data_IF_683500583151
#
_entry.id   IF_683500583151
#
_cell.length_a   1.000
_cell.length_b   1.000
_cell.length_c   1.000
_cell.angle_alpha   90.00
_cell.angle_beta   90.00
_cell.angle_gamma   90.00
#
_symmetry.space_group_name_H-M   'P 1'
#
loop_
_entity.id
_entity.type
_entity.pdbx_description
1 polymer ?
#
# COMPACT_ATOMS: atom_id res chain seq x y z
N UNK A 1 -25.91 13.01 -0.63
CA UNK A 1 -24.87 12.45 -1.38
C UNK A 1 -24.15 11.67 -0.84
N UNK A 2 -23.70 11.76 0.30
CA UNK A 2 -22.40 10.51 0.87
C UNK A 2 -23.58 9.05 1.43
N UNK A 3 -24.48 9.81 2.30
CA UNK A 3 -25.27 9.15 2.85
C UNK A 3 -25.94 7.87 1.89
N UNK A 4 -26.29 8.30 0.53
CA UNK A 4 -27.00 7.63 -0.33
C UNK A 4 -25.98 6.25 -0.88
N UNK A 5 -24.62 6.72 -0.66
CA UNK A 5 -23.70 5.39 -0.99
C UNK A 5 -23.29 4.84 0.10
N UNK A 6 -24.19 4.97 1.18
CA UNK A 6 -23.34 4.35 2.48
C UNK A 6 -22.31 4.85 2.80
N UNK A 7 -21.80 5.90 2.38
CA UNK A 7 -20.52 6.38 3.03
C UNK A 7 -20.68 7.15 4.44
N UNK A 8 -20.57 6.74 5.34
CA UNK A 8 -19.85 7.14 6.54
C UNK A 8 -18.91 7.57 6.70
N UNK A 9 -19.28 9.47 7.23
CA UNK A 9 -18.30 10.25 6.92
C UNK A 9 -17.85 10.28 8.54
N UNK A 10 -16.54 10.06 8.83
CA UNK A 10 -15.28 10.97 9.83
C UNK A 10 -14.20 12.04 9.44
N UNK A 11 -14.39 12.58 10.79
CA UNK A 11 -13.80 14.03 10.71
C UNK A 11 -12.44 13.52 11.59
N UNK A 12 -11.61 14.31 11.51
CA UNK A 12 -10.41 14.87 12.11
C UNK A 12 -10.92 16.04 13.36
N UNK A 13 -10.33 15.11 14.18
CA UNK A 13 -10.60 16.75 15.43
C UNK A 13 -9.50 17.89 15.24
N UNK A 14 -10.50 18.71 15.29
CA UNK A 14 -9.48 20.32 15.15
C UNK A 14 -8.20 20.28 15.68
N UNK A 15 -7.14 20.72 14.29
CA UNK A 15 -5.83 20.73 15.13
C UNK A 15 -5.21 19.74 15.10
N UNK A 16 -6.22 18.28 15.22
CA UNK A 16 -5.34 16.98 15.58
C UNK A 16 -4.66 16.62 13.66
N UNK A 17 -3.78 16.46 13.80
CA UNK A 17 -3.04 15.62 12.22
C UNK A 17 -2.66 14.09 12.59
N UNK A 18 -2.41 13.87 13.61
CA UNK A 18 -2.63 12.25 13.88
C UNK A 18 -4.02 11.73 13.86
N UNK A 19 -5.00 12.26 14.04
CA UNK A 19 -6.13 11.44 13.35
C UNK A 19 -6.13 10.90 12.01
N UNK A 20 -5.49 10.89 11.67
CA UNK A 20 -4.85 10.77 9.88
C UNK A 20 -4.02 10.27 9.53
N UNK A 21 -3.00 9.32 10.17
CA UNK A 21 -1.54 9.46 9.78
C UNK A 21 -1.08 8.39 8.50
N UNK A 22 -2.58 7.95 8.42
CA UNK A 22 -1.99 6.80 6.90
C UNK A 22 -1.84 8.04 5.85
N UNK A 23 -2.44 9.10 5.42
CA UNK A 23 -2.29 10.22 4.60
C UNK A 23 -1.41 10.64 4.56
N UNK A 24 -0.90 11.56 6.47
CA UNK A 24 0.36 11.83 6.48
C UNK A 24 1.74 11.12 5.93
N UNK A 25 1.64 9.68 6.01
CA UNK A 25 2.79 9.19 5.83
C UNK A 25 2.65 8.82 4.10
N UNK A 26 1.52 8.50 3.35
CA UNK A 26 1.34 9.02 1.88
C UNK A 26 2.21 10.75 1.73
N UNK A 27 1.90 11.61 2.10
CA UNK A 27 2.06 12.83 1.85
C UNK A 27 3.81 12.94 2.10
N UNK A 28 4.30 12.38 3.28
CA UNK A 28 5.37 12.53 3.26
C UNK A 28 6.46 11.83 2.38
N UNK A 29 5.95 10.70 1.90
CA UNK A 29 6.51 9.84 1.09
C UNK A 29 6.64 10.41 -0.46
N UNK A 30 5.47 11.10 -0.68
CA UNK A 30 5.63 11.89 -1.92
C UNK A 30 6.39 13.29 -1.92
N UNK A 31 6.10 13.71 -1.19
CA UNK A 31 7.18 14.77 -0.50
C UNK A 31 8.60 14.52 -0.66
N UNK A 32 9.22 13.18 0.10
CA UNK A 32 10.34 13.06 0.28
C UNK A 32 11.31 12.81 -0.88
N UNK A 33 10.50 12.29 -2.00
CA UNK A 33 11.05 11.68 -3.35
C UNK A 33 11.98 13.05 -4.02
N UNK A 34 13.16 12.37 -4.46
CA UNK A 34 14.46 13.36 -5.23
C UNK A 34 13.75 14.40 -6.50
N UNK A 35 12.57 13.49 -7.43
CA UNK A 35 12.06 14.06 -8.34
C UNK A 35 10.77 15.04 -8.15
N UNK A 36 10.54 15.53 -6.50
CA UNK A 36 8.94 15.88 -6.38
C UNK A 36 9.26 17.45 -6.76
N UNK A 37 8.58 18.00 -7.22
CA UNK A 37 8.50 19.30 -7.54
C UNK A 37 8.06 20.33 -6.80
N UNK A 38 8.99 21.05 -5.73
CA UNK A 38 8.97 21.57 -4.53
C UNK A 38 7.82 22.84 -4.83
N UNK A 39 7.21 23.41 -6.65
CA UNK A 39 6.35 24.31 -6.97
C UNK A 39 5.74 23.80 -8.14
N UNK A 40 4.45 23.88 -8.31
CA UNK A 40 3.91 23.74 -9.47
C UNK A 40 3.34 25.06 -9.61
N UNK A 41 3.82 25.47 -11.34
CA UNK A 41 3.29 26.54 -11.90
C UNK A 41 1.00 26.73 -12.32
N UNK A 42 0.58 25.64 -12.75
CA UNK A 42 -0.63 25.37 -12.29
C UNK A 42 -1.19 24.34 -11.98
N UNK A 43 -2.24 23.61 -11.93
CA UNK A 43 -3.14 23.00 -11.04
C UNK A 43 -3.00 21.83 -12.36
N UNK A 44 -3.29 21.51 -13.59
CA UNK A 44 -3.30 20.83 -14.54
C UNK A 44 -1.50 20.19 -14.51
N UNK A 45 -0.54 21.09 -14.14
CA UNK A 45 0.83 20.51 -13.53
C UNK A 45 1.01 19.81 -12.85
N UNK A 46 0.01 20.05 -11.77
CA UNK A 46 -0.03 19.55 -10.57
C UNK A 46 -0.73 18.30 -10.72
N UNK A 47 -1.81 17.98 -10.91
CA UNK A 47 -2.82 17.05 -11.57
C UNK A 47 -1.93 15.66 -12.11
N UNK A 48 -1.77 16.68 -13.38
CA UNK A 48 -0.50 15.50 -14.16
C UNK A 48 0.63 14.83 -13.45
N UNK A 49 1.46 15.68 -12.43
CA UNK A 49 2.49 15.21 -11.96
C UNK A 49 1.81 13.95 -10.60
N UNK A 50 1.35 14.24 -9.71
CA UNK A 50 0.01 13.44 -8.99
C UNK A 50 -0.41 12.32 -9.37
N UNK A 51 -1.04 12.29 -10.70
CA UNK A 51 -1.71 11.31 -10.88
C UNK A 51 -0.66 10.21 -11.89
N UNK A 52 0.51 10.55 -12.22
CA UNK A 52 2.55 9.81 -12.70
C UNK A 52 2.50 9.21 -11.16
N UNK A 53 2.55 10.02 -10.51
CA UNK A 53 2.98 9.80 -8.96
C UNK A 53 2.67 8.32 -8.39
N UNK A 54 0.73 8.58 -7.89
CA UNK A 54 0.13 7.81 -7.82
C UNK A 54 0.40 6.07 -8.29
N UNK A 55 0.20 6.25 -9.59
CA UNK A 55 0.41 5.07 -10.64
C UNK A 55 2.36 4.07 -10.10
N UNK A 56 2.95 5.01 -9.68
CA UNK A 56 4.43 4.73 -9.05
C UNK A 56 4.50 4.14 -7.88
N UNK A 57 3.95 4.74 -6.78
CA UNK A 57 3.50 4.46 -5.68
C UNK A 57 2.83 3.25 -5.24
N UNK A 58 1.70 3.23 -5.84
CA UNK A 58 0.59 1.68 -6.40
C UNK A 58 1.56 0.48 -6.96
N UNK A 59 2.54 0.67 -7.06
CA UNK A 59 3.16 -0.43 -8.22
C UNK A 59 4.71 -0.63 -7.37
N UNK A 60 5.43 0.13 -6.41
CA UNK A 60 6.74 0.14 -5.86
C UNK A 60 6.24 -0.97 -4.94
N UNK A 61 7.25 -1.83 -4.27
CA UNK A 61 7.00 -1.69 -2.58
C UNK A 61 7.01 -1.07 -1.60
N UNK A 62 6.48 -1.56 -0.62
CA UNK A 62 6.68 -0.39 0.61
C UNK A 62 7.18 -1.61 1.86
N UNK A 63 7.70 -1.06 2.96
CA UNK A 63 8.09 -1.77 4.05
C UNK A 63 7.00 -2.54 5.09
N UNK A 64 6.42 -1.05 4.46
CA UNK A 64 5.23 -0.90 6.25
C UNK A 64 4.03 -2.48 6.02
N UNK A 65 4.22 -3.09 4.63
CA UNK A 65 3.56 -4.21 4.10
C UNK A 65 4.61 -5.37 3.58
N UNK A 66 5.67 -5.54 4.22
CA UNK A 66 6.64 -6.65 3.70
C UNK A 66 6.81 -6.46 2.48
N UNK A 67 7.35 -5.12 1.99
CA UNK A 67 7.65 -5.33 0.68
C UNK A 67 6.80 -5.75 -0.54
N UNK A 68 5.21 -5.72 0.07
CA UNK A 68 4.76 -5.82 -1.36
C UNK A 68 4.24 -4.41 -1.70
N UNK A 69 3.71 -4.59 -3.29
CA UNK A 69 3.12 -3.29 -3.74
C UNK A 69 2.09 -3.29 -3.00
N UNK A 70 1.59 -2.13 -2.96
CA UNK A 70 -0.14 -1.33 -2.31
C UNK A 70 -1.05 -2.00 -3.02
N UNK A 71 -0.62 -1.77 -4.81
CA UNK A 71 -1.69 -2.50 -5.58
C UNK A 71 -2.22 -4.11 -5.78
N UNK A 72 -0.77 -4.87 -5.32
CA UNK A 72 -1.01 -6.10 -5.44
C UNK A 72 -1.73 -6.59 -3.77
N UNK A 73 -1.70 -5.51 -2.57
CA UNK A 73 -2.07 -6.14 -1.74
C UNK A 73 -3.48 -5.93 -2.06
N UNK A 74 -3.88 -4.75 -2.38
CA UNK A 74 -5.62 -4.48 -3.14
C UNK A 74 -6.62 -5.46 -3.91
N UNK A 75 -5.41 -6.29 -4.66
CA UNK A 75 -5.99 -7.08 -5.42
C UNK A 75 -5.70 -8.45 -5.15
N UNK A 76 -5.02 -8.95 -3.77
CA UNK A 76 -4.56 -10.25 -3.10
C UNK A 76 -4.00 -10.81 -3.84
N UNK A 77 -3.03 -10.33 -4.92
CA UNK A 77 -2.47 -10.79 -5.79
C UNK A 77 -0.92 -11.07 -5.07
N UNK A 78 -0.47 -10.63 -4.17
CA UNK A 78 0.61 -10.22 -2.94
C UNK A 78 0.81 -11.73 -2.47
N UNK A 79 0.06 -12.66 -2.39
CA UNK A 79 -0.07 -14.29 -2.31
C UNK A 79 0.48 -14.78 -3.58
N UNK A 80 0.53 -14.76 -4.67
CA UNK A 80 1.34 -15.06 -5.73
C UNK A 80 2.59 -14.69 -5.60
N UNK A 81 3.24 -13.31 -5.36
CA UNK A 81 4.40 -12.66 -4.80
C UNK A 81 4.99 -13.40 -3.67
N UNK A 82 4.09 -14.18 -2.57
CA UNK A 82 4.62 -14.65 -1.68
C UNK A 82 5.29 -16.07 -1.68
N UNK A 83 4.41 -16.89 -2.56
CA UNK A 83 4.76 -18.69 -3.17
C UNK A 83 6.03 -18.31 -3.95
N UNK A 84 6.37 -16.76 -5.01
CA UNK A 84 7.12 -16.85 -5.92
C UNK A 84 8.50 -16.63 -4.51
N UNK A 85 8.98 -15.88 -3.73
CA UNK A 85 9.42 -15.53 -2.59
C UNK A 85 10.23 -16.95 -2.11
N UNK A 86 9.32 -17.56 -1.58
CA UNK A 86 9.62 -18.83 -0.88
C UNK A 86 10.08 -19.80 -1.84
N UNK A 87 9.43 -19.94 -2.87
CA UNK A 87 9.92 -20.67 -3.73
C UNK A 87 11.53 -20.58 -3.97
N UNK A 88 12.19 -19.17 -4.51
CA UNK A 88 12.94 -18.57 -4.50
C UNK A 88 14.05 -18.56 -3.43
N UNK A 89 13.74 -18.36 -2.53
CA UNK A 89 14.88 -18.68 -1.36
C UNK A 89 15.05 -20.14 -0.83
N UNK A 90 14.04 -21.13 -1.07
CA UNK A 90 14.27 -22.44 -0.88
C UNK A 90 15.05 -22.87 -1.85
N UNK A 91 15.00 -22.20 -3.52
CA UNK A 91 16.09 -22.55 -4.91
C UNK A 91 17.41 -22.14 -4.33
N UNK A 92 17.52 -20.84 -3.45
CA UNK A 92 18.80 -20.43 -3.46
C UNK A 92 19.55 -21.09 -2.09
N UNK A 93 18.70 -21.91 -1.27
CA UNK A 93 19.20 -22.83 -0.28
C UNK A 93 19.25 -24.18 -0.93
N UNK A 94 18.75 -24.70 -2.00
CA UNK A 94 19.40 -26.20 -2.25
C UNK A 94 20.37 -25.35 -3.27
N UNK A 95 20.76 -24.78 -3.62
CA UNK A 95 21.72 -24.34 -4.36
C UNK A 95 23.19 -23.92 -3.60
N UNK A 96 22.88 -23.79 -2.27
CA UNK A 96 24.24 -23.12 -1.70
C UNK A 96 24.08 -21.61 -2.02
N UNK A 97 23.57 -20.86 -2.78
CA UNK A 97 24.01 -19.73 -2.73
C UNK A 97 23.80 -18.91 -1.01
N UNK A 98 22.47 -19.46 -0.79
CA UNK A 98 22.46 -19.06 1.12
C UNK A 98 22.74 -20.43 1.77
N UNK A 99 23.08 -20.16 3.21
CA UNK A 99 23.13 -21.61 3.74
C UNK A 99 22.26 -21.63 5.10
N UNK A 100 20.97 -20.90 5.08
CA UNK A 100 19.69 -20.62 5.95
C UNK A 100 18.81 -19.56 5.17
N UNK A 101 17.51 -20.28 5.36
CA UNK A 101 17.01 -19.09 5.13
C UNK A 101 16.39 -17.98 6.52
N UNK A 102 16.04 -16.95 5.78
CA UNK A 102 15.96 -16.12 6.20
C UNK A 102 15.10 -15.97 7.50
N UNK A 103 15.26 -15.49 8.64
CA UNK A 103 15.07 -15.79 9.89
C UNK A 103 14.08 -14.58 10.39
N UNK A 104 13.62 -14.28 9.39
CA UNK A 104 12.75 -12.86 9.34
C UNK A 104 10.75 -13.06 11.06
N UNK A 105 11.22 -12.26 11.50
CA UNK A 105 10.14 -12.53 12.64
C UNK A 105 8.29 -11.94 11.35
N UNK A 106 8.96 -11.41 10.73
CA UNK A 106 7.57 -11.00 10.12
C UNK A 106 7.38 -11.86 8.89
N UNK A 107 8.20 -13.23 8.50
CA UNK A 107 7.74 -13.60 7.37
C UNK A 107 8.26 -13.93 6.47
N UNK A 108 7.34 -14.23 5.41
CA UNK A 108 7.39 -13.94 3.72
C UNK A 108 5.51 -13.09 3.45
N UNK A 109 4.79 -12.93 4.60
CA UNK A 109 3.86 -12.99 4.27
C UNK A 109 3.13 -11.33 4.95
N UNK A 110 2.02 -10.66 4.72
CA UNK A 110 1.39 -9.67 4.89
C UNK A 110 1.94 -9.05 6.45
N UNK A 111 1.69 -8.38 7.49
CA UNK A 111 1.33 -7.98 8.70
C UNK A 111 0.13 -8.60 8.94
N UNK A 112 -0.33 -8.59 10.37
CA UNK A 112 -1.49 -9.79 10.79
C UNK A 112 -2.63 -8.10 10.64
N UNK A 113 -2.64 -7.11 10.46
CA UNK A 113 -2.90 -5.98 10.07
C UNK A 113 -2.18 -4.98 9.27
N UNK A 114 -3.03 -4.60 7.51
CA UNK A 114 -2.79 -3.69 6.78
C UNK A 114 -3.89 -2.61 6.53
N UNK A 115 -3.62 -1.74 6.76
CA UNK A 115 -4.63 -0.59 5.62
C UNK A 115 -3.97 -0.21 4.62
N UNK A 116 -4.97 -0.63 3.64
CA UNK A 116 -4.92 0.44 2.65
C UNK A 116 -5.99 1.35 1.97
N UNK A 117 -5.69 2.45 2.21
CA UNK A 117 -6.46 3.81 1.38
C UNK A 117 -7.77 3.38 0.12
N UNK A 118 -8.71 3.41 0.03
CA UNK A 118 -8.97 2.36 -1.17
C UNK A 118 -10.15 3.86 -1.54
N UNK A 119 -9.87 4.44 -2.49
CA UNK A 119 -10.79 5.00 -3.30
C UNK A 119 -10.86 4.84 -4.38
N UNK A 120 -11.91 4.16 -4.60
CA UNK A 120 -12.77 3.46 -5.49
C UNK A 120 -14.38 4.60 -6.02
N UNK A 121 -14.81 4.58 -6.91
CA UNK A 121 -16.30 4.93 -7.19
C UNK A 121 -17.07 3.04 -7.34
N UNK A 122 -16.78 2.14 -7.20
CA UNK A 122 -17.08 0.86 -7.17
C UNK A 122 -17.44 0.74 -5.71
N UNK A 123 -19.08 0.70 -5.55
CA UNK A 123 -19.74 0.54 -4.42
C UNK A 123 -18.98 -0.81 -4.03
N UNK A 124 -18.50 -0.75 -2.30
CA UNK A 124 -18.16 -1.53 -1.60
C UNK A 124 -18.60 -2.97 -2.02
N UNK A 125 -17.31 -3.57 -2.69
CA UNK A 125 -17.77 -5.32 -2.46
C UNK A 125 -18.55 -5.90 -1.09
N UNK A 126 -19.78 -6.44 -1.14
CA UNK A 126 -20.17 -7.14 -0.38
C UNK A 126 -19.69 -7.92 0.90
N UNK A 127 -19.62 -7.90 1.84
CA UNK A 127 -18.47 -7.90 3.10
C UNK A 127 -19.07 -9.77 3.03
N UNK A 128 -17.49 -10.69 2.58
CA UNK A 128 -17.48 -11.95 2.75
C UNK A 128 -17.97 -12.62 4.32
N UNK A 129 -18.32 -13.51 4.23
CA UNK A 129 -18.61 -14.21 4.97
C UNK A 129 -17.37 -14.93 5.66
N UNK A 130 -17.17 -14.56 7.28
CA UNK A 130 -16.48 -15.34 7.78
C UNK A 130 -16.51 -16.97 8.41
N UNK A 131 -15.71 -17.22 7.81
CA UNK A 131 -15.58 -19.26 7.99
C UNK A 131 -14.78 -19.02 9.28
N UNK A 132 -15.28 -19.59 10.45
CA UNK A 132 -14.73 -19.93 11.42
C UNK A 132 -14.68 -21.42 11.19
#
# INVERSE_FOLDING_TARGET
MFATHGVARSFNRPHTSNDNPHTESVFHTMKTRTYYPKTFTTLGQADAWVSAWVQVYNATPHSGINYYPPQAVLHGTWIKLQHQREKGMRNALDKGVITQLPNTAAGTGLPAEVSIIRTTTQTAPAPQPITI
#
